data_IF_156242409449
#
_entry.id   IF_156242409449
#
_cell.length_a   1.000
_cell.length_b   1.000
_cell.length_c   1.000
_cell.angle_alpha   90.00
_cell.angle_beta   90.00
_cell.angle_gamma   90.00
#
_symmetry.space_group_name_H-M   'P 1'
#
loop_
_entity.id
_entity.type
_entity.pdbx_description
1 polymer ?
#
# COMPACT_ATOMS: atom_id res chain seq x y z
N UNK A 1 -2.12 6.13 -10.02
CA UNK A 1 -3.45 6.19 -9.47
C UNK A 1 -3.24 8.44 -9.60
N UNK A 2 -4.35 8.62 -9.85
CA UNK A 2 -4.08 10.04 -9.90
C UNK A 2 -4.59 10.72 -8.43
N UNK A 3 -3.23 11.40 -7.64
CA UNK A 3 -3.68 12.06 -6.16
C UNK A 3 -5.03 12.41 -6.22
N UNK A 4 -4.77 13.42 -6.57
CA UNK A 4 -6.52 13.47 -6.61
C UNK A 4 -7.56 12.43 -6.31
N UNK A 5 -7.80 11.70 -6.49
CA UNK A 5 -8.87 10.21 -6.28
C UNK A 5 -8.04 9.50 -5.44
N UNK A 6 -6.92 9.51 -5.33
CA UNK A 6 -6.69 9.03 -3.64
C UNK A 6 -6.38 9.31 -2.69
N UNK A 7 -6.24 10.60 -2.70
CA UNK A 7 -6.69 11.61 -1.34
C UNK A 7 -8.05 11.57 -1.10
N UNK A 8 -8.90 11.83 -2.22
CA UNK A 8 -10.50 11.74 -1.94
C UNK A 8 -10.98 10.26 -1.49
N UNK A 9 -10.50 9.47 -2.08
CA UNK A 9 -10.47 7.39 -1.41
C UNK A 9 -10.78 7.84 0.12
N UNK A 10 -9.31 8.54 0.30
CA UNK A 10 -8.46 8.58 1.70
C UNK A 10 -9.78 9.56 3.02
N UNK A 11 -10.35 10.22 1.90
CA UNK A 11 -11.08 11.45 2.86
C UNK A 11 -12.49 10.73 3.08
N UNK A 12 -13.00 10.07 1.89
CA UNK A 12 -14.17 9.64 1.95
C UNK A 12 -14.25 8.57 3.04
N UNK A 13 -13.37 7.13 2.76
CA UNK A 13 -12.69 6.46 3.84
C UNK A 13 -12.92 6.91 5.28
N UNK A 14 -12.29 7.66 5.95
CA UNK A 14 -12.21 8.36 7.05
C UNK A 14 -13.29 8.87 7.39
N UNK A 15 -14.48 9.60 6.57
CA UNK A 15 -15.75 10.53 6.84
C UNK A 15 -16.80 9.09 7.11
N UNK A 16 -16.43 8.35 6.26
CA UNK A 16 -17.80 6.71 5.89
C UNK A 16 -17.49 6.58 7.50
N UNK A 17 -15.99 5.88 8.05
CA UNK A 17 -15.94 5.08 8.74
C UNK A 17 -16.00 5.58 10.17
N UNK A 18 -16.01 7.09 10.23
CA UNK A 18 -15.63 7.71 11.87
C UNK A 18 -16.99 7.64 12.44
N UNK A 19 -17.09 7.57 13.49
CA UNK A 19 -18.90 7.63 14.46
C UNK A 19 -18.97 9.08 14.48
N UNK A 20 -18.46 9.91 14.05
CA UNK A 20 -18.86 11.14 14.02
C UNK A 20 -18.60 11.93 12.42
N UNK A 21 -19.03 11.64 11.48
CA UNK A 21 -18.83 11.93 10.11
C UNK A 21 -18.93 13.76 9.54
N UNK A 22 -19.23 14.51 10.87
CA UNK A 22 -19.81 15.94 10.76
C UNK A 22 -18.53 16.47 11.48
N UNK A 23 -17.92 15.66 12.79
CA UNK A 23 -16.78 16.12 12.86
C UNK A 23 -15.55 15.76 11.90
N UNK A 24 -15.72 14.93 11.42
CA UNK A 24 -14.32 14.40 10.61
C UNK A 24 -14.38 15.23 9.07
N UNK A 25 -15.23 15.67 8.56
CA UNK A 25 -15.49 16.77 7.47
C UNK A 25 -14.97 17.94 7.67
N UNK A 26 -15.06 18.43 9.42
CA UNK A 26 -14.69 19.56 9.88
C UNK A 26 -13.45 19.83 9.84
N UNK A 27 -12.71 18.34 10.39
CA UNK A 27 -10.96 18.23 10.59
C UNK A 27 -10.55 18.36 9.38
N UNK A 28 -11.25 17.79 8.34
CA UNK A 28 -10.77 17.90 6.79
C UNK A 28 -10.88 19.32 6.59
N UNK A 29 -11.85 19.73 6.33
CA UNK A 29 -11.83 21.49 6.08
C UNK A 29 -10.92 22.34 6.72
N UNK A 30 -10.51 22.03 7.58
CA UNK A 30 -9.50 22.38 9.01
C UNK A 30 -7.92 22.06 7.72
N UNK A 31 -7.50 21.20 7.79
CA UNK A 31 -6.31 20.75 6.84
C UNK A 31 -6.21 21.59 5.72
N UNK A 32 -7.39 21.57 4.78
CA UNK A 32 -7.19 22.57 3.83
C UNK A 32 -7.03 23.39 3.68
N UNK A 33 -7.47 24.40 5.35
CA UNK A 33 -7.30 25.96 5.34
C UNK A 33 -8.54 26.53 4.50
N UNK A 34 -9.40 26.04 4.54
CA UNK A 34 -10.71 25.97 4.13
C UNK A 34 -11.87 26.91 5.08
N UNK A 35 -12.50 27.88 5.05
CA UNK A 35 -13.41 28.47 6.11
C UNK A 35 -14.82 27.92 5.45
N UNK A 36 -15.88 27.94 6.64
CA UNK A 36 -16.78 27.46 6.52
C UNK A 36 -17.85 28.61 4.97
N UNK A 37 -17.03 29.70 4.94
CA UNK A 37 -17.55 30.80 4.09
C UNK A 37 -17.18 30.25 2.74
N UNK A 38 -16.18 29.81 2.51
CA UNK A 38 -15.32 29.78 1.51
C UNK A 38 -16.20 28.55 0.83
N UNK A 39 -16.04 27.10 1.80
CA UNK A 39 -17.04 25.84 0.91
C UNK A 39 -18.12 26.26 0.87
N UNK A 40 -19.26 26.99 1.71
CA UNK A 40 -20.59 27.36 1.11
C UNK A 40 -20.64 28.23 -0.13
N UNK A 41 -19.59 29.29 0.03
CA UNK A 41 -19.60 29.97 -1.36
C UNK A 41 -19.47 29.09 -2.91
N UNK A 42 -18.84 27.68 -2.48
CA UNK A 42 -18.10 26.88 -3.78
C UNK A 42 -19.29 26.53 -4.38
N UNK A 43 -20.09 25.60 -2.77
CA UNK A 43 -21.23 25.01 -3.19
C UNK A 43 -22.42 25.32 -3.55
N UNK A 44 -22.32 26.40 -3.56
CA UNK A 44 -23.69 27.80 -3.68
C UNK A 44 -24.72 27.21 -2.81
N UNK A 45 -24.26 27.26 -1.24
CA UNK A 45 -24.86 26.96 -0.05
C UNK A 45 -24.81 27.95 0.82
N UNK A 46 -25.37 28.27 1.57
CA UNK A 46 -25.51 29.21 2.75
C UNK A 46 -24.26 28.46 3.96
N UNK A 47 -23.30 29.16 4.71
CA UNK A 47 -22.59 29.01 5.54
C UNK A 47 -23.38 27.94 6.73
N UNK A 48 -24.35 28.48 7.48
CA UNK A 48 -25.23 27.75 8.49
C UNK A 48 -25.50 26.14 7.81
N UNK A 49 -25.81 26.06 6.50
CA UNK A 49 -25.63 24.13 6.03
C UNK A 49 -24.58 23.28 6.40
N UNK A 50 -23.15 23.97 6.31
CA UNK A 50 -21.57 24.02 6.11
C UNK A 50 -21.68 23.75 7.84
N UNK A 51 -21.99 24.18 8.58
CA UNK A 51 -22.02 24.58 10.13
C UNK A 51 -23.06 23.64 10.42
N UNK A 52 -24.24 22.84 9.74
CA UNK A 52 -25.26 21.67 10.26
C UNK A 52 -24.44 20.46 10.06
N UNK A 53 -23.95 20.47 9.22
CA UNK A 53 -22.91 19.32 8.96
C UNK A 53 -22.16 19.14 9.73
N UNK A 54 -21.18 19.92 9.61
CA UNK A 54 -20.01 20.43 10.48
C UNK A 54 -19.93 19.66 12.14
N UNK A 55 -21.12 19.88 12.72
CA UNK A 55 -21.81 19.71 14.18
C UNK A 55 -22.64 18.84 14.69
N UNK A 56 -22.77 17.75 13.68
CA UNK A 56 -23.52 16.73 13.39
C UNK A 56 -25.33 16.97 13.91
N UNK A 57 -25.24 18.40 13.67
CA UNK A 57 -27.32 18.39 13.52
C UNK A 57 -27.54 17.55 12.34
N UNK A 58 -27.08 17.62 11.30
CA UNK A 58 -26.94 16.10 10.18
C UNK A 58 -26.84 14.91 10.64
N UNK A 59 -27.17 14.03 11.32
CA UNK A 59 -26.82 12.98 11.72
C UNK A 59 -25.85 12.35 10.92
N UNK A 60 -26.19 11.86 9.61
CA UNK A 60 -25.06 11.18 8.73
C UNK A 60 -25.44 12.14 7.31
N UNK A 61 -24.98 12.93 6.74
CA UNK A 61 -24.67 13.49 5.25
C UNK A 61 -24.44 12.57 4.36
N UNK A 62 -25.40 12.40 3.20
CA UNK A 62 -25.63 11.80 2.44
C UNK A 62 -24.48 11.56 1.42
N UNK A 63 -24.43 10.17 0.96
CA UNK A 63 -23.02 10.20 0.31
C UNK A 63 -22.98 10.99 -1.65
N UNK A 64 -24.02 11.59 -2.02
CA UNK A 64 -23.92 12.70 -3.20
C UNK A 64 -23.37 13.83 -2.39
N UNK A 65 -23.27 14.56 -0.78
CA UNK A 65 -23.21 15.23 -0.19
C UNK A 65 -21.58 15.29 0.08
N UNK A 66 -21.41 14.15 0.39
CA UNK A 66 -19.77 14.16 1.00
C UNK A 66 -19.26 13.95 -0.25
N UNK A 67 -19.39 13.35 -1.19
CA UNK A 67 -18.98 13.48 -2.34
C UNK A 67 -18.58 15.14 -2.98
N UNK A 68 -19.51 15.58 -2.80
CA UNK A 68 -19.18 17.37 -3.32
C UNK A 68 -18.19 17.75 -2.76
N UNK A 69 -18.64 17.73 -0.89
CA UNK A 69 -17.43 18.69 -0.23
C UNK A 69 -16.40 18.35 -0.26
N UNK A 70 -15.85 16.83 -0.53
CA UNK A 70 -14.79 15.99 -1.31
C UNK A 70 -13.82 16.69 -2.62
N UNK A 71 -14.74 16.61 -2.97
CA UNK A 71 -14.48 17.27 -4.94
C UNK A 71 -13.96 19.14 -4.55
N UNK A 72 -14.90 19.50 -3.46
CA UNK A 72 -14.68 21.12 -3.45
C UNK A 72 -13.56 21.60 -2.69
N UNK A 73 -13.04 20.54 -2.10
CA UNK A 73 -11.70 20.62 -1.01
C UNK A 73 -10.55 20.69 -2.26
N UNK A 74 -10.75 19.41 -3.03
CA UNK A 74 -9.49 19.59 -3.97
C UNK A 74 -9.75 20.80 -4.88
N UNK A 75 -10.57 20.57 -5.49
CA UNK A 75 -10.61 21.87 -6.35
C UNK A 75 -10.36 23.12 -6.03
N UNK A 76 -10.58 23.47 -4.75
CA UNK A 76 -10.34 24.64 -3.87
C UNK A 76 -8.74 24.89 -3.38
N UNK A 77 -8.22 23.94 -3.32
CA UNK A 77 -6.83 23.52 -2.75
C UNK A 77 -6.27 23.67 -4.25
N UNK A 78 -6.46 23.29 -5.55
CA UNK A 78 -5.53 23.35 -6.87
C UNK A 78 -5.66 25.01 -7.33
N UNK A 79 -7.44 25.45 -6.93
CA UNK A 79 -7.41 27.17 -7.56
C UNK A 79 -6.34 27.86 -6.79
N UNK A 80 -5.63 27.21 -5.48
CA UNK A 80 -4.78 28.11 -4.46
C UNK A 80 -3.33 27.23 -4.76
N UNK A 81 -2.95 26.99 -5.70
CA UNK A 81 -1.93 26.14 -5.93
C UNK A 81 -1.42 24.95 -5.27
N UNK A 82 -2.54 24.24 -4.82
CA UNK A 82 -2.62 22.56 -5.24
C UNK A 82 -1.30 22.17 -3.71
N UNK A 83 -1.37 23.33 -2.77
CA UNK A 83 0.01 22.80 -1.43
C UNK A 83 -0.40 21.77 -0.56
N UNK A 84 -1.75 21.86 -0.22
CA UNK A 84 -2.43 20.38 0.59
C UNK A 84 -2.22 19.08 -0.34
N UNK A 85 -2.30 19.29 -1.76
CA UNK A 85 -2.56 17.74 -2.60
C UNK A 85 -1.01 17.59 -2.59
N UNK A 86 0.13 18.67 -2.82
CA UNK A 86 1.36 18.45 -2.69
C UNK A 86 1.91 17.84 -1.75
N UNK A 87 1.56 18.61 -0.24
CA UNK A 87 1.88 18.02 0.93
C UNK A 87 1.72 16.71 1.32
N UNK A 88 0.54 16.03 0.95
CA UNK A 88 -0.14 15.00 0.52
C UNK A 88 0.34 14.02 -0.38
N UNK A 89 1.18 14.78 -1.18
CA UNK A 89 1.85 13.71 -2.46
C UNK A 89 2.74 12.32 -1.89
N UNK A 90 3.71 13.36 -0.85
CA UNK A 90 4.34 12.17 -0.01
C UNK A 90 3.83 10.97 0.88
N UNK A 91 2.27 11.30 0.80
CA UNK A 91 1.45 10.44 1.73
C UNK A 91 0.73 9.61 0.46
N UNK A 92 0.95 9.78 -0.28
CA UNK A 92 -0.28 9.21 -1.62
C UNK A 92 0.35 9.16 -2.92
N UNK A 93 1.85 9.50 -3.19
CA UNK A 93 2.23 8.53 -3.65
C UNK A 93 2.16 7.13 -3.83
N UNK A 94 2.28 6.32 -4.38
CA UNK A 94 2.31 5.19 -4.69
C UNK A 94 3.69 4.65 -3.99
N UNK A 95 3.83 4.28 -2.83
CA UNK A 95 5.00 4.10 -2.00
C UNK A 95 5.89 3.55 -2.94
N UNK A 96 6.66 4.50 -3.49
CA UNK A 96 7.48 4.22 -4.47
C UNK A 96 8.49 3.04 -4.58
N UNK A 97 8.14 2.13 -5.94
CA UNK A 97 8.61 0.82 -5.72
C UNK A 97 7.52 0.01 -5.50
N UNK A 98 6.47 0.07 -4.23
CA UNK A 98 5.29 -1.09 -4.00
C UNK A 98 4.54 -0.74 -4.70
N UNK A 99 4.40 -2.08 -5.75
CA UNK A 99 3.11 -2.25 -6.58
C UNK A 99 1.94 -2.97 -6.06
N UNK A 100 1.72 -3.11 -4.51
CA UNK A 100 0.82 -3.68 -3.91
C UNK A 100 1.32 -4.40 -2.72
N UNK A 101 0.39 -4.54 -1.45
CA UNK A 101 0.47 -4.58 -0.13
C UNK A 101 -0.81 -5.02 -0.06
N UNK A 102 -0.96 -6.77 0.72
CA UNK A 102 -2.59 -6.95 1.30
C UNK A 102 -1.95 -7.79 2.81
N UNK A 103 -2.50 -7.60 3.44
CA UNK A 103 -2.67 -9.09 4.76
C UNK A 103 -3.83 -9.86 4.54
N UNK A 104 -3.39 -10.99 4.59
CA UNK A 104 -3.82 -12.23 5.18
C UNK A 104 -4.97 -12.25 6.27
N UNK A 105 -6.29 -12.68 6.02
CA UNK A 105 -7.31 -12.44 7.26
C UNK A 105 -6.99 -13.67 8.41
N UNK A 106 -5.60 -14.82 8.15
CA UNK A 106 -5.64 -16.17 8.47
C UNK A 106 -4.45 -16.33 8.05
N UNK A 107 -3.57 -17.30 8.72
CA UNK A 107 -2.05 -17.72 7.93
C UNK A 107 -1.91 -18.75 7.12
N UNK A 108 -1.69 -18.29 5.87
CA UNK A 108 -1.15 -19.15 5.57
C UNK A 108 -0.13 -20.32 4.84
N UNK A 109 0.22 -21.23 5.09
CA UNK A 109 1.23 -22.38 4.98
C UNK A 109 1.80 -21.54 3.67
N UNK A 110 3.53 -21.68 4.06
CA UNK A 110 4.61 -20.93 3.12
C UNK A 110 4.81 -22.25 1.89
N UNK A 111 4.72 -23.42 1.91
CA UNK A 111 4.35 -24.42 1.03
C UNK A 111 3.09 -24.11 -0.01
N UNK A 112 1.80 -23.52 0.78
CA UNK A 112 0.70 -23.72 0.02
C UNK A 112 0.76 -22.39 -0.92
N UNK A 113 1.85 -21.04 -0.25
CA UNK A 113 2.11 -20.02 -0.97
C UNK A 113 2.52 -20.42 -2.39
N UNK A 114 3.78 -21.01 -1.99
CA UNK A 114 4.65 -21.20 -3.32
C UNK A 114 3.94 -21.77 -4.20
N UNK A 115 3.00 -22.96 -3.72
CA UNK A 115 2.42 -23.69 -4.95
C UNK A 115 1.57 -23.19 -5.62
N UNK A 116 0.46 -21.97 -4.97
CA UNK A 116 -0.04 -21.50 -5.75
C UNK A 116 0.07 -20.77 -6.53
N UNK A 117 1.03 -20.20 -6.24
CA UNK A 117 2.04 -19.16 -7.56
C UNK A 117 3.04 -19.54 -8.54
N UNK A 118 3.15 -20.93 -8.55
CA UNK A 118 3.76 -21.96 -9.26
C UNK A 118 5.06 -21.39 -9.00
N UNK A 119 5.73 -21.58 -7.66
CA UNK A 119 6.73 -21.10 -7.36
C UNK A 119 8.22 -22.12 -7.57
N UNK A 120 9.00 -21.92 -8.37
CA UNK A 120 10.23 -22.94 -8.07
C UNK A 120 10.98 -22.75 -7.15
N UNK A 121 11.63 -23.07 -5.92
CA UNK A 121 12.47 -22.92 -5.13
C UNK A 121 13.55 -23.08 -5.28
N UNK A 122 14.84 -22.35 -4.75
CA UNK A 122 15.97 -22.40 -5.15
C UNK A 122 17.03 -22.84 -4.30
N UNK A 123 16.40 -22.10 -3.03
CA UNK A 123 17.27 -22.48 -1.55
C UNK A 123 16.58 -23.90 -1.14
N UNK A 124 18.41 -24.58 -0.60
CA UNK A 124 17.91 -26.17 0.05
C UNK A 124 17.73 -26.57 0.90
N UNK A 125 17.63 -25.59 1.87
CA UNK A 125 17.13 -25.91 3.09
C UNK A 125 15.14 -25.48 3.46
N UNK A 126 14.67 -26.75 3.82
CA UNK A 126 13.51 -26.77 3.69
C UNK A 126 12.64 -26.47 5.29
N UNK A 127 13.53 -25.92 5.79
CA UNK A 127 13.11 -25.65 7.61
C UNK A 127 12.33 -23.97 7.67
N UNK A 128 12.51 -23.86 6.54
CA UNK A 128 12.05 -22.16 6.27
C UNK A 128 10.25 -22.40 5.47
N UNK A 129 10.40 -23.91 4.82
CA UNK A 129 8.81 -23.83 4.39
C UNK A 129 7.33 -24.57 5.35
N UNK A 130 8.03 -24.31 6.54
CA UNK A 130 7.11 -24.95 7.80
C UNK A 130 6.90 -24.02 7.96
N UNK A 131 7.14 -22.28 7.88
CA UNK A 131 6.56 -21.24 8.51
C UNK A 131 5.52 -20.65 7.87
N UNK A 132 4.39 -19.88 8.50
CA UNK A 132 3.53 -19.04 7.95
C UNK A 132 3.84 -17.82 7.00
N UNK A 133 2.79 -17.46 5.91
CA UNK A 133 2.66 -16.48 5.41
C UNK A 133 1.06 -15.63 5.64
N UNK A 134 1.55 -14.26 6.51
CA UNK A 134 0.44 -13.24 6.83
C UNK A 134 -0.17 -12.35 5.87
N UNK A 135 0.30 -12.52 4.80
CA UNK A 135 0.65 -11.17 4.04
C UNK A 135 1.47 -10.93 2.71
N UNK A 136 1.43 -10.17 1.84
CA UNK A 136 2.45 -10.32 0.58
C UNK A 136 2.77 -8.70 0.28
N UNK A 137 3.85 -8.46 -0.12
CA UNK A 137 3.93 -7.05 -0.52
C UNK A 137 4.77 -7.19 -2.10
N UNK A 138 4.38 -7.14 -3.10
CA UNK A 138 5.08 -6.86 -4.38
C UNK A 138 5.59 -5.51 -5.13
N UNK A 139 6.54 -5.53 -5.34
CA UNK A 139 7.49 -4.23 -5.54
C UNK A 139 8.47 -4.78 -6.94
N UNK A 140 8.47 -3.37 -7.41
CA UNK A 140 9.39 -3.16 -8.88
C UNK A 140 10.57 -2.72 -7.98
N UNK A 141 11.56 -3.85 -8.20
CA UNK A 141 13.32 -3.95 -7.37
C UNK A 141 13.86 -2.81 -7.94
N UNK A 142 13.70 -1.95 -9.34
CA UNK A 142 14.50 -0.98 -9.98
C UNK A 142 14.21 0.35 -9.29
N UNK A 143 12.89 0.36 -8.81
CA UNK A 143 12.23 1.65 -8.19
C UNK A 143 12.67 1.69 -7.18
N UNK A 144 11.98 0.10 -6.14
CA UNK A 144 12.44 0.52 -4.84
C UNK A 144 13.60 0.58 -4.13
N UNK A 145 15.30 -0.05 -5.44
CA UNK A 145 15.80 0.39 -4.95
C UNK A 145 16.71 1.50 -4.91
N UNK A 146 16.04 2.66 -5.81
CA UNK A 146 16.74 3.97 -6.50
C UNK A 146 16.05 4.81 -5.24
N UNK A 147 14.53 4.51 -4.52
CA UNK A 147 13.83 5.74 -3.92
C UNK A 147 14.10 5.04 -2.57
N UNK A 148 13.81 3.81 -2.06
CA UNK A 148 13.52 3.56 -0.92
C UNK A 148 15.06 4.00 0.22
N UNK A 149 14.92 4.96 1.45
CA UNK A 149 16.18 5.14 1.84
C UNK A 149 16.11 3.65 3.27
N UNK A 150 17.06 4.17 3.91
CA UNK A 150 16.91 2.69 4.99
C UNK A 150 15.90 2.85 6.41
N UNK A 151 15.41 4.05 6.06
CA UNK A 151 14.27 4.42 7.12
C UNK A 151 12.82 3.48 6.79
N UNK A 152 12.68 3.57 5.22
CA UNK A 152 11.67 3.00 4.60
C UNK A 152 11.60 1.84 3.88
N UNK A 153 12.82 0.56 4.56
CA UNK A 153 12.18 -0.13 4.44
C UNK A 153 11.35 -1.59 4.96
N UNK A 154 11.19 -0.58 6.06
CA UNK A 154 9.96 -1.18 7.44
C UNK A 154 8.97 -0.98 6.20
N UNK A 155 8.52 -0.86 5.38
CA UNK A 155 7.22 -0.51 4.26
C UNK A 155 7.04 -1.66 3.84
N UNK A 156 8.47 -2.45 3.57
CA UNK A 156 7.81 -3.77 2.48
C UNK A 156 7.52 -4.57 3.66
N UNK A 157 6.86 -4.17 4.84
CA UNK A 157 6.69 -5.26 6.01
C UNK A 157 5.17 -5.34 6.45
N UNK A 158 4.59 -4.01 6.34
CA UNK A 158 3.26 -4.01 6.43
C UNK A 158 2.98 -3.93 8.02
N UNK A 159 1.68 -4.64 8.22
CA UNK A 159 1.46 -5.31 10.10
C UNK A 159 2.36 -6.37 10.00
N UNK A 160 2.70 -6.83 9.47
CA UNK A 160 3.68 -8.35 9.94
C UNK A 160 4.50 -8.99 8.96
N UNK A 161 5.83 -9.19 9.57
CA UNK A 161 6.82 -9.36 8.90
C UNK A 161 6.69 -10.65 8.63
N UNK A 162 5.78 -12.03 9.14
CA UNK A 162 5.84 -12.93 8.42
C UNK A 162 4.70 -12.94 7.05
N UNK A 163 5.65 -12.61 6.22
CA UNK A 163 4.84 -12.10 4.84
C UNK A 163 5.75 -12.59 3.66
N UNK A 164 5.42 -12.53 2.75
CA UNK A 164 6.04 -12.82 1.42
C UNK A 164 6.40 -10.76 0.43
N UNK A 165 7.57 -11.00 0.06
CA UNK A 165 7.71 -9.73 -0.60
C UNK A 165 8.18 -10.24 -1.95
N UNK A 166 7.78 -9.60 -3.20
CA UNK A 166 7.99 -10.22 -4.70
C UNK A 166 8.28 -9.00 -5.43
N UNK A 167 9.28 -9.69 -5.76
CA UNK A 167 10.68 -8.67 -6.72
C UNK A 167 10.21 -8.77 -7.96
N UNK A 168 9.61 -7.51 -8.43
CA UNK A 168 9.66 -7.76 -10.32
C UNK A 168 10.73 -6.79 -10.74
N UNK A 169 11.16 -7.00 -11.99
CA UNK A 169 12.35 -6.47 -12.69
C UNK A 169 13.30 -6.90 -12.55
N UNK A 170 13.85 -7.97 -12.05
CA UNK A 170 15.11 -8.70 -11.62
C UNK A 170 15.55 -9.10 -12.63
N UNK A 171 16.80 -8.54 -12.97
CA UNK A 171 18.09 -8.96 -13.65
C UNK A 171 18.80 -10.45 -13.37
N UNK A 172 19.26 -10.04 -12.12
CA UNK A 172 20.11 -10.66 -11.61
C UNK A 172 20.19 -11.52 -10.15
N UNK A 173 19.70 -10.17 -9.19
CA UNK A 173 18.86 -10.54 -7.76
C UNK A 173 19.59 -10.52 -6.42
N UNK A 174 20.87 -10.09 -6.68
CA UNK A 174 22.18 -9.24 -5.53
C UNK A 174 21.39 -8.58 -5.11
N UNK A 175 21.24 -7.42 -5.26
CA UNK A 175 20.82 -6.20 -4.42
C UNK A 175 19.28 -6.66 -3.22
N UNK A 176 18.72 -7.04 -4.23
CA UNK A 176 17.33 -7.26 -2.80
C UNK A 176 17.68 -8.54 -2.00
N UNK A 177 18.65 -9.18 -2.11
CA UNK A 177 19.09 -10.27 -1.24
C UNK A 177 20.12 -9.76 -0.21
N UNK A 178 20.73 -9.07 -0.21
CA UNK A 178 21.75 -8.43 0.41
C UNK A 178 20.96 -7.01 1.28
N UNK A 179 19.93 -6.50 0.41
CA UNK A 179 18.99 -5.50 1.45
C UNK A 179 17.96 -6.45 2.50
N UNK A 180 17.52 -7.69 2.22
CA UNK A 180 17.10 -8.31 3.08
C UNK A 180 17.95 -9.04 3.74
N UNK A 181 18.87 -9.21 3.45
CA UNK A 181 20.37 -9.75 4.82
C UNK A 181 20.38 -8.33 5.39
N UNK A 182 20.87 -7.37 5.23
CA UNK A 182 21.10 -6.54 5.67
C UNK A 182 19.97 -5.86 6.70
N UNK A 183 18.44 -6.07 6.64
CA UNK A 183 18.02 -5.65 7.39
C UNK A 183 17.39 -6.07 8.87
N UNK A 184 17.39 -5.88 9.98
CA UNK A 184 17.12 -6.50 11.12
C UNK A 184 15.62 -7.47 10.95
N UNK A 185 15.05 -7.41 10.26
CA UNK A 185 13.20 -8.40 10.49
C UNK A 185 13.46 -8.60 9.22
N UNK A 186 13.26 -10.23 8.99
CA UNK A 186 13.15 -11.25 7.70
C UNK A 186 11.68 -11.35 7.26
N UNK A 187 11.36 -11.54 6.19
CA UNK A 187 10.50 -12.39 5.65
C UNK A 187 9.88 -13.43 5.89
N UNK A 188 9.07 -13.97 5.74
CA UNK A 188 8.87 -15.38 5.61
C UNK A 188 9.57 -15.78 4.03
N UNK A 189 9.03 -15.28 2.88
CA UNK A 189 9.67 -15.54 1.49
C UNK A 189 9.95 -14.58 0.67
N UNK A 190 10.91 -14.56 -0.29
CA UNK A 190 11.34 -14.00 -1.10
C UNK A 190 10.40 -14.89 -2.49
N UNK A 191 10.51 -14.25 -3.45
CA UNK A 191 10.16 -14.47 -5.15
C UNK A 191 10.43 -13.54 -5.42
N UNK A 192 11.37 -13.92 -7.11
CA UNK A 192 11.61 -13.22 -7.89
C UNK A 192 10.50 -13.46 -9.16
N UNK A 193 9.83 -12.92 -9.58
CA UNK A 193 9.27 -12.67 -10.61
C UNK A 193 9.81 -12.63 -11.84
N UNK A 194 9.93 -13.62 -13.00
CA UNK A 194 10.35 -13.65 -14.20
C UNK A 194 11.86 -13.18 -14.21
N UNK A 195 12.82 -13.29 -13.27
CA UNK A 195 14.17 -13.16 -13.27
C UNK A 195 14.78 -12.81 -14.42
N UNK A 196 15.65 -12.47 -15.09
CA UNK A 196 16.48 -12.94 -16.31
C UNK A 196 17.74 -14.02 -15.52
N UNK A 197 18.40 -14.08 -14.70
CA UNK A 197 18.79 -14.81 -14.49
C UNK A 197 18.85 -14.59 -12.63
N UNK A 198 18.97 -15.77 -11.71
CA UNK A 198 19.43 -15.91 -10.57
C UNK A 198 20.71 -15.91 -9.90
N UNK A 199 21.31 -14.55 -9.35
CA UNK A 199 22.70 -15.18 -8.89
C UNK A 199 22.79 -15.82 -7.90
N UNK A 200 24.06 -16.63 -7.79
CA UNK A 200 24.65 -17.76 -6.42
C UNK A 200 24.63 -17.18 -5.21
N UNK A 201 25.01 -15.87 -5.32
CA UNK A 201 25.23 -15.20 -3.94
C UNK A 201 24.15 -14.82 -3.44
N UNK A 202 22.70 -14.65 -4.20
CA UNK A 202 21.52 -14.80 -3.58
C UNK A 202 20.79 -15.85 -2.85
N UNK A 203 20.69 -16.61 -3.57
CA UNK A 203 20.64 -18.27 -3.05
C UNK A 203 21.45 -18.43 -1.69
N UNK A 204 22.56 -18.17 -1.53
CA UNK A 204 23.23 -18.36 -0.69
C UNK A 204 23.26 -17.30 0.25
N UNK A 205 22.94 -16.53 0.07
CA UNK A 205 22.00 -15.36 1.13
C UNK A 205 21.15 -15.86 1.71
N UNK A 206 19.70 -16.34 1.30
CA UNK A 206 18.60 -16.73 1.23
C UNK A 206 18.74 -18.16 1.84
N UNK A 207 19.91 -19.01 2.12
CA UNK A 207 19.92 -20.33 2.52
C UNK A 207 20.25 -20.00 3.64
N UNK A 208 21.39 -19.06 3.81
CA UNK A 208 21.99 -18.65 5.56
C UNK A 208 20.81 -18.19 6.58
N UNK A 209 20.41 -16.93 5.37
CA UNK A 209 19.06 -16.38 6.25
C UNK A 209 17.95 -17.40 7.05
N UNK A 210 17.89 -18.56 6.51
CA UNK A 210 16.83 -19.47 6.07
C UNK A 210 15.60 -18.64 5.71
N UNK A 211 15.40 -18.49 4.60
CA UNK A 211 14.35 -17.68 4.10
C UNK A 211 14.31 -18.59 2.28
N UNK A 212 13.14 -18.88 2.29
CA UNK A 212 12.76 -19.27 0.75
C UNK A 212 12.91 -18.30 -0.09
N UNK A 213 14.27 -18.56 -1.00
CA UNK A 213 14.14 -17.59 -2.54
C UNK A 213 13.66 -18.45 -3.47
N UNK A 214 12.46 -17.85 -4.24
CA UNK A 214 11.79 -18.66 -4.81
C UNK A 214 11.61 -17.73 -6.10
N UNK A 215 11.38 -18.64 -7.75
CA UNK A 215 10.86 -17.93 -8.54
C UNK A 215 10.04 -17.95 -9.21
N UNK A 216 9.15 -17.57 -10.19
CA UNK A 216 7.54 -17.80 -10.57
C UNK A 216 7.82 -16.97 -11.58
N UNK A 217 7.30 -17.31 -13.19
CA UNK A 217 7.09 -17.28 -14.29
C UNK A 217 6.09 -16.70 -14.88
N UNK A 218 4.52 -16.77 -13.55
CA UNK A 218 3.62 -16.34 -13.94
C UNK A 218 3.23 -15.03 -14.49
N UNK A 219 2.67 -14.94 -15.67
CA UNK A 219 2.13 -13.25 -15.92
C UNK A 219 1.82 -12.59 -14.49
N UNK A 220 2.12 -11.36 -14.90
CA UNK A 220 2.11 -10.36 -13.56
C UNK A 220 1.15 -10.16 -13.14
N UNK A 221 -0.46 -9.95 -14.55
CA UNK A 221 -1.43 -9.66 -13.65
C UNK A 221 -2.36 -11.10 -13.55
N UNK A 222 -1.74 -12.47 -13.52
CA UNK A 222 -2.03 -13.64 -13.01
C UNK A 222 -1.57 -13.70 -11.60
N UNK A 223 -0.30 -13.21 -11.54
CA UNK A 223 0.12 -13.22 -10.35
C UNK A 223 0.12 -12.44 -9.23
N UNK A 224 -1.21 -11.45 -9.69
CA UNK A 224 -1.63 -10.27 -8.63
C UNK A 224 -2.93 -10.66 -8.35
N UNK A 225 -3.50 -11.54 -9.44
CA UNK A 225 -5.49 -11.72 -8.69
C UNK A 225 -4.85 -13.25 -8.23
N UNK A 226 -3.97 -14.33 -8.69
CA UNK A 226 -3.66 -15.56 -7.31
C UNK A 226 -3.34 -15.16 -6.21
N UNK A 227 -2.29 -14.20 -5.82
CA UNK A 227 -1.83 -12.98 -4.62
C UNK A 227 -3.02 -13.03 -3.41
N UNK A 228 -3.81 -11.94 -4.53
CA UNK A 228 -5.22 -11.36 -3.76
C UNK A 228 -6.11 -12.38 -3.39
N UNK A 229 -6.56 -13.46 -4.37
CA UNK A 229 -7.25 -14.70 -3.96
C UNK A 229 -6.95 -15.32 -3.20
N UNK A 230 -5.73 -15.50 -2.59
CA UNK A 230 -5.12 -16.49 -1.25
C UNK A 230 -5.83 -16.05 0.06
N UNK A 231 -6.09 -14.94 0.06
CA UNK A 231 -6.49 -13.99 1.22
C UNK A 231 -8.72 -14.09 0.91
N UNK A 232 -9.24 -14.84 0.15
CA UNK A 232 -10.58 -14.61 0.08
C UNK A 232 -11.16 -16.23 0.32
N UNK A 233 -10.20 -17.03 0.61
CA UNK A 233 -10.72 -18.07 0.89
C UNK A 233 -11.07 -18.52 2.38
#
# INVERSE_FOLDING_TARGET
>A
MNIKNALSEKIAGEVTLSPKPGQTIRKWRSVFHISQTDLAKYLNLSPSVVSDYESGRRKSPGIQTVKKIIEAFVEIDEKRGGKILHQYDSMIETQEGILEIMEYPYSIPAKQFIREIEGNTLTTSEISLKKNVKGFTLVDSVKTIETINSGDYNRLYGWSTERAIIFTGIRYGRSPMIAIRVHPVKPTVVVYHRPGSVDSLAIKLADRENIPLVTTNMALDELKKKLVKLGDK
#
